data_IF_479254653718
#
_entry.id   IF_479254653718
#
_cell.length_a   1.000
_cell.length_b   1.000
_cell.length_c   1.000
_cell.angle_alpha   90.00
_cell.angle_beta   90.00
_cell.angle_gamma   90.00
#
_symmetry.space_group_name_H-M   'P 1'
#
loop_
_entity.id
_entity.type
_entity.pdbx_description
1 polymer ?
#
# COMPACT_ATOMS: atom_id res chain seq x y z
N UNK A 1 -31.54 3.26 20.73
CA UNK A 1 -30.98 2.30 19.69
C UNK A 1 -30.22 2.76 18.16
N UNK A 2 -29.18 3.35 18.53
CA UNK A 2 -28.37 4.14 16.61
C UNK A 2 -27.58 2.65 16.58
N UNK A 3 -27.91 1.98 15.59
CA UNK A 3 -26.78 1.58 14.90
C UNK A 3 -25.69 2.56 14.22
N UNK A 4 -24.51 2.30 14.64
CA UNK A 4 -22.98 2.83 14.10
C UNK A 4 -22.92 1.56 13.02
N UNK A 5 -23.53 1.72 11.90
CA UNK A 5 -22.74 1.17 10.19
C UNK A 5 -21.40 1.59 10.42
N UNK A 6 -20.25 1.10 10.90
CA UNK A 6 -18.65 1.18 10.60
C UNK A 6 -18.78 0.38 9.19
N UNK A 7 -19.12 0.52 8.21
CA UNK A 7 -18.98 0.81 6.94
C UNK A 7 -17.65 1.31 6.37
N UNK A 8 -16.83 0.82 6.97
CA UNK A 8 -15.09 1.53 6.49
C UNK A 8 -14.91 0.97 5.13
N UNK A 9 -14.89 2.24 4.14
CA UNK A 9 -14.79 1.75 2.65
C UNK A 9 -13.44 0.90 2.70
N UNK A 10 -13.60 0.18 1.26
CA UNK A 10 -12.12 -0.78 1.46
C UNK A 10 -11.02 0.02 0.86
N UNK A 11 -10.16 0.47 1.54
CA UNK A 11 -9.17 1.26 1.41
C UNK A 11 -8.27 0.60 -0.04
N UNK A 12 -8.08 0.99 -1.29
CA UNK A 12 -6.81 1.02 -2.15
C UNK A 12 -6.03 1.68 -2.10
N UNK A 13 -4.42 1.46 -1.88
CA UNK A 13 -3.39 2.07 -2.55
C UNK A 13 -2.94 1.17 -4.09
N UNK A 14 -2.84 1.77 -5.02
CA UNK A 14 -2.30 1.41 -5.95
C UNK A 14 -1.31 2.18 -6.81
N UNK A 15 0.18 1.44 -6.76
CA UNK A 15 1.15 1.99 -7.50
C UNK A 15 1.30 1.81 -8.96
N UNK A 16 0.06 2.53 -9.94
CA UNK A 16 0.19 2.21 -11.36
C UNK A 16 1.68 2.23 -12.05
N UNK A 17 2.80 3.27 -11.30
CA UNK A 17 3.71 2.93 -12.59
C UNK A 17 4.95 3.66 -10.96
N UNK A 18 5.92 2.64 -10.81
CA UNK A 18 7.12 2.69 -10.11
C UNK A 18 8.19 2.37 -11.06
N UNK A 19 9.65 2.76 -10.62
CA UNK A 19 10.60 2.51 -10.71
C UNK A 19 11.75 2.98 -9.35
N UNK A 20 12.88 1.63 -9.27
CA UNK A 20 13.76 2.18 -8.72
C UNK A 20 14.77 0.84 -8.03
N UNK A 21 15.76 1.42 -7.64
CA UNK A 21 16.87 0.28 -7.36
C UNK A 21 16.31 -1.03 -6.88
N UNK A 22 16.95 -1.96 -6.33
CA UNK A 22 16.55 -3.07 -5.65
C UNK A 22 18.10 -3.74 -5.20
N UNK A 23 18.12 -4.00 -3.90
CA UNK A 23 19.55 -5.42 -3.58
C UNK A 23 18.97 -6.13 -2.91
N UNK A 24 19.74 -7.67 -3.67
CA UNK A 24 18.82 -8.94 -3.01
C UNK A 24 20.38 -9.47 -2.20
N UNK A 25 20.46 -9.78 -1.11
CA UNK A 25 21.80 -10.75 -0.54
C UNK A 25 20.80 -11.94 0.02
N UNK A 26 21.44 -13.22 -0.49
CA UNK A 26 20.99 -14.37 -0.42
C UNK A 26 22.14 -15.64 -0.16
N UNK A 27 22.56 -15.99 1.01
CA UNK A 27 23.93 -17.04 1.41
C UNK A 27 22.96 -18.02 2.08
N UNK A 28 23.53 -19.39 1.36
CA UNK A 28 23.12 -20.56 1.81
C UNK A 28 24.58 -21.23 2.35
N UNK A 29 24.14 -21.99 3.51
CA UNK A 29 25.33 -22.83 4.12
C UNK A 29 24.34 -23.96 4.45
N UNK A 30 25.23 -24.86 4.01
CA UNK A 30 24.92 -26.25 4.35
C UNK A 30 23.18 -26.64 4.06
N UNK A 31 21.90 -27.25 4.35
CA UNK A 31 20.74 -27.37 4.50
C UNK A 31 19.79 -25.93 4.82
N UNK A 32 19.97 -24.88 5.12
CA UNK A 32 19.78 -23.71 5.33
C UNK A 32 19.98 -22.53 4.04
N UNK A 33 19.04 -22.13 3.72
CA UNK A 33 18.81 -20.39 3.02
C UNK A 33 18.58 -19.40 3.73
N UNK A 34 19.43 -17.74 3.51
CA UNK A 34 18.82 -16.79 3.95
C UNK A 34 18.91 -15.96 2.81
N UNK A 35 17.57 -15.12 2.58
CA UNK A 35 18.11 -14.27 1.71
C UNK A 35 17.40 -12.97 2.59
N UNK A 36 17.65 -11.88 2.09
CA UNK A 36 16.88 -10.40 2.28
C UNK A 36 17.36 -9.74 0.83
N UNK A 37 16.00 -9.29 1.05
CA UNK A 37 16.29 -7.82 -0.37
C UNK A 37 15.89 -6.69 0.29
N UNK A 38 15.68 -5.81 -0.21
CA UNK A 38 15.83 -4.12 -0.46
C UNK A 38 15.17 -3.65 -1.09
N UNK A 39 14.40 -2.83 -1.88
CA UNK A 39 13.36 -2.54 -2.58
C UNK A 39 13.00 -1.08 -2.57
N UNK A 40 13.55 0.49 -3.11
CA UNK A 40 13.41 1.36 -3.13
C UNK A 40 12.48 1.58 -4.31
N UNK A 41 11.69 2.40 -4.12
CA UNK A 41 10.90 2.90 -5.78
C UNK A 41 10.03 4.30 -5.52
N UNK A 42 10.72 4.97 -6.38
CA UNK A 42 9.86 6.11 -6.75
C UNK A 42 8.40 6.14 -7.95
N UNK A 43 7.15 6.55 -7.12
CA UNK A 43 5.64 6.30 -7.47
C UNK A 43 5.93 6.98 -8.22
N UNK A 44 5.81 6.96 -10.17
CA UNK A 44 5.33 8.45 -10.71
C UNK A 44 3.83 8.51 -11.16
N UNK A 45 3.45 7.41 -10.49
CA UNK A 45 1.48 7.20 -10.59
C UNK A 45 1.20 6.90 -9.34
N UNK A 46 0.47 6.91 -8.08
CA UNK A 46 -0.34 6.31 -7.44
C UNK A 46 -1.76 6.90 -6.87
N UNK A 47 -2.50 5.65 -6.93
CA UNK A 47 -3.89 6.26 -6.49
C UNK A 47 -4.05 5.70 -5.08
N UNK A 48 -4.61 6.40 -3.86
CA UNK A 48 -5.38 6.21 -3.05
C UNK A 48 -6.73 6.47 -2.83
N UNK A 49 -7.86 5.67 -1.98
CA UNK A 49 -8.87 5.96 -1.72
C UNK A 49 -9.31 7.45 -1.11
N UNK A 50 -9.76 8.14 -1.28
CA UNK A 50 -10.20 9.18 -0.13
C UNK A 50 -11.15 9.16 0.69
N UNK A 51 -11.05 9.50 2.22
CA UNK A 51 -12.46 9.30 3.34
C UNK A 51 -13.47 10.16 2.99
N UNK A 52 -12.93 11.62 2.81
CA UNK A 52 -13.71 12.74 2.41
C UNK A 52 -14.74 12.92 1.10
N UNK A 53 -14.30 12.40 0.00
CA UNK A 53 -15.02 12.55 -1.16
C UNK A 53 -15.86 11.98 -1.26
N UNK A 54 -17.22 12.11 -1.22
CA UNK A 54 -18.29 11.35 -1.93
C UNK A 54 -18.97 12.24 -3.04
N UNK A 55 -18.59 12.87 -3.93
CA UNK A 55 -19.17 13.34 -4.81
C UNK A 55 -19.20 11.94 -5.88
N UNK A 56 -20.33 11.48 -6.05
CA UNK A 56 -20.99 10.56 -7.14
C UNK A 56 -20.18 10.07 -8.08
N UNK A 57 -19.41 9.12 -7.87
CA UNK A 57 -18.33 8.46 -8.66
C UNK A 57 -16.60 8.64 -9.12
N UNK A 58 -16.05 9.61 -7.74
CA UNK A 58 -14.45 9.74 -8.14
C UNK A 58 -13.73 9.28 -6.60
N UNK A 59 -13.79 8.42 -5.99
CA UNK A 59 -13.10 8.24 -4.58
C UNK A 59 -11.35 7.76 -4.92
N UNK A 60 -10.49 8.54 -5.50
CA UNK A 60 -9.40 8.41 -5.36
C UNK A 60 -8.55 9.76 -6.04
N UNK A 61 -7.76 9.90 -5.30
CA UNK A 61 -6.45 10.52 -4.80
C UNK A 61 -5.57 10.15 -6.01
N UNK A 62 -5.10 10.68 -6.74
CA UNK A 62 -3.86 10.65 -7.90
C UNK A 62 -2.68 11.12 -6.80
N UNK A 63 -1.36 10.31 -6.66
CA UNK A 63 -0.41 11.56 -6.22
C UNK A 63 0.94 10.59 -6.68
N UNK A 64 2.09 11.41 -6.87
CA UNK A 64 3.13 10.61 -6.96
C UNK A 64 3.92 10.54 -5.21
N UNK A 65 5.19 9.45 -5.24
CA UNK A 65 5.40 9.12 -4.05
C UNK A 65 6.71 8.00 -4.11
N UNK A 66 6.74 7.59 -2.63
CA UNK A 66 7.66 6.69 -3.08
C UNK A 66 7.60 5.27 -2.01
N UNK A 67 7.96 4.25 -2.22
CA UNK A 67 7.83 3.15 -1.46
C UNK A 67 9.04 2.31 -1.07
N UNK A 68 9.29 1.64 -0.07
CA UNK A 68 10.55 1.19 0.49
C UNK A 68 9.45 -0.50 1.00
N UNK A 69 10.32 -1.40 0.16
CA UNK A 69 10.15 -2.89 0.21
C UNK A 69 10.98 -3.54 1.05
N UNK A 70 10.71 -4.08 2.03
CA UNK A 70 11.68 -4.97 3.01
C UNK A 70 11.16 -6.22 2.87
N UNK A 71 12.03 -7.30 2.65
CA UNK A 71 11.92 -8.43 2.51
C UNK A 71 12.89 -9.16 3.48
N UNK A 72 12.49 -10.54 3.91
CA UNK A 72 13.61 -11.61 4.81
C UNK A 72 13.59 -12.76 4.58
N UNK A 73 13.73 -14.30 4.43
CA UNK A 73 13.34 -15.15 3.67
C UNK A 73 14.39 -16.18 4.68
N UNK A 74 13.97 -17.06 5.46
CA UNK A 74 14.90 -18.13 5.99
C UNK A 74 14.57 -19.40 5.50
N UNK A 75 15.40 -20.40 4.87
CA UNK A 75 14.34 -21.91 4.45
C UNK A 75 15.68 -22.94 5.48
N UNK A 76 15.18 -23.54 6.06
CA UNK A 76 15.95 -24.48 7.17
C UNK A 76 15.41 -26.06 6.80
N UNK A 77 16.56 -26.64 6.44
CA UNK A 77 16.62 -28.25 6.31
C UNK A 77 15.43 -28.69 5.34
N UNK A 78 15.10 -27.69 4.01
CA UNK A 78 14.23 -27.77 2.98
C UNK A 78 12.57 -27.92 3.51
N UNK A 79 12.63 -28.27 5.32
CA UNK A 79 11.05 -28.27 5.84
C UNK A 79 10.60 -27.33 6.12
N UNK A 80 11.45 -26.32 6.44
CA UNK A 80 10.69 -25.00 7.25
C UNK A 80 11.18 -23.87 6.49
N UNK A 81 10.14 -22.99 6.09
CA UNK A 81 10.46 -21.70 4.90
C UNK A 81 9.79 -20.70 6.35
N UNK A 82 10.43 -19.54 6.45
CA UNK A 82 9.87 -18.22 7.00
C UNK A 82 10.58 -17.49 6.66
N UNK A 83 9.31 -16.96 5.98
CA UNK A 83 9.54 -15.23 5.51
C UNK A 83 8.53 -14.11 5.63
N UNK A 84 9.15 -13.07 5.82
CA UNK A 84 9.14 -12.13 6.61
C UNK A 84 9.01 -10.45 6.03
N UNK A 85 7.77 -10.11 5.13
CA UNK A 85 7.95 -8.51 4.39
C UNK A 85 7.35 -7.71 5.00
N UNK A 86 7.71 -6.20 5.23
CA UNK A 86 7.31 -5.17 4.80
C UNK A 86 7.24 -4.43 4.06
N UNK A 87 6.11 -3.64 3.82
CA UNK A 87 5.81 -2.88 2.15
C UNK A 87 5.47 -1.36 3.05
N UNK A 88 5.98 -0.28 2.74
CA UNK A 88 6.15 0.91 3.27
C UNK A 88 5.87 1.73 1.89
N UNK A 89 4.47 2.50 1.86
CA UNK A 89 3.63 3.63 0.86
C UNK A 89 3.81 4.60 1.02
N UNK A 90 4.18 5.65 0.35
CA UNK A 90 4.02 7.14 0.86
C UNK A 90 3.57 8.21 -0.51
N UNK A 91 2.54 8.43 -0.44
CA UNK A 91 2.02 9.41 -1.21
C UNK A 91 1.37 10.57 -1.06
N UNK A 92 1.62 11.49 -2.19
CA UNK A 92 1.37 12.84 -2.01
C UNK A 92 0.99 13.42 -3.19
N UNK A 93 -0.58 13.98 -2.97
CA UNK A 93 -1.60 14.13 -4.15
C UNK A 93 -0.48 14.89 -4.67
N UNK A 94 -0.87 15.60 -6.04
CA UNK A 94 -0.90 16.79 -6.76
C UNK A 94 -1.04 18.33 -6.87
N UNK A 95 -2.51 18.29 -6.79
CA UNK A 95 -3.29 19.18 -7.36
C UNK A 95 -4.47 18.77 -6.12
N UNK A 96 -4.84 18.99 -4.91
CA UNK A 96 -5.82 19.56 -4.17
C UNK A 96 -6.20 20.48 -4.19
N UNK A 97 -7.99 20.82 -4.39
CA UNK A 97 -8.64 21.69 -4.13
C UNK A 97 -8.46 22.24 -2.61
N UNK A 98 -7.70 23.39 -2.74
CA UNK A 98 -7.30 23.99 -1.51
C UNK A 98 -8.32 25.28 -0.59
N UNK A 99 -10.12 25.31 -1.41
CA UNK A 99 -10.95 26.07 -0.92
C UNK A 99 -12.35 26.00 -1.11
N UNK A 100 -12.87 24.71 -0.54
CA UNK A 100 -14.17 23.62 -0.58
C UNK A 100 -15.01 25.09 -1.19
N UNK A 101 -15.15 25.61 -0.17
CA UNK A 101 -15.84 26.79 -0.33
C UNK A 101 -16.40 27.24 -1.87
N UNK A 102 -15.32 27.62 -2.84
CA UNK A 102 -15.00 28.12 -4.19
C UNK A 102 -16.14 26.44 -4.98
N UNK A 103 -15.82 25.12 -4.45
CA UNK A 103 -16.50 24.26 -5.19
C UNK A 103 -18.11 24.42 -5.18
N UNK A 104 -18.15 25.05 -4.19
CA UNK A 104 -20.46 24.98 -3.77
C UNK A 104 -20.76 25.96 -4.53
N UNK A 105 -19.76 26.92 -5.47
CA UNK A 105 -20.13 27.81 -6.09
C UNK A 105 -20.26 27.62 -7.61
N UNK A 106 -19.78 26.54 -8.10
CA UNK A 106 -20.15 26.36 -9.45
C UNK A 106 -20.50 25.26 -9.92
N UNK A 107 -21.06 25.48 -10.85
CA UNK A 107 -22.12 24.47 -12.01
C UNK A 107 -20.76 23.13 -12.39
N UNK A 108 -21.69 22.23 -12.25
CA UNK A 108 -21.12 20.88 -12.74
C UNK A 108 -20.16 20.61 -14.04
N UNK A 109 -20.88 21.48 -14.91
CA UNK A 109 -19.94 21.35 -16.10
C UNK A 109 -18.57 22.31 -15.65
N UNK A 110 -18.54 23.27 -14.79
CA UNK A 110 -17.21 24.39 -14.45
C UNK A 110 -16.18 23.20 -13.58
N UNK A 111 -16.54 22.25 -12.76
CA UNK A 111 -15.85 21.26 -12.32
C UNK A 111 -15.70 20.35 -12.93
N UNK A 112 -16.11 19.91 -13.68
CA UNK A 112 -15.36 19.21 -14.98
C UNK A 112 -13.93 19.63 -15.81
N UNK A 113 -14.34 20.92 -15.92
CA UNK A 113 -12.89 21.94 -16.34
C UNK A 113 -11.92 21.95 -15.24
N UNK A 114 -12.51 22.00 -14.30
CA UNK A 114 -11.47 21.82 -13.09
C UNK A 114 -10.13 20.65 -13.53
N UNK A 115 -9.18 20.56 -13.81
CA UNK A 115 -8.51 19.42 -13.78
C UNK A 115 -8.05 19.35 -12.41
N UNK A 116 -9.01 18.51 -11.84
CA UNK A 116 -8.41 18.85 -10.30
C UNK A 116 -8.63 17.01 -9.93
N UNK A 117 -7.53 16.71 -9.35
CA UNK A 117 -7.16 15.07 -9.06
C UNK A 117 -7.09 14.26 -7.87
N UNK A 118 -8.31 15.24 -7.05
CA UNK A 118 -8.03 15.06 -5.34
C UNK A 118 -8.19 15.83 -4.44
N UNK A 119 -7.97 16.23 -3.43
CA UNK A 119 -7.91 16.54 -2.36
C UNK A 119 -6.01 16.55 -1.80
N UNK A 120 -5.74 17.48 -0.96
CA UNK A 120 -4.65 17.71 -0.69
C UNK A 120 -4.23 16.60 0.26
N UNK A 121 -3.83 15.73 0.13
CA UNK A 121 -3.34 14.58 1.12
C UNK A 121 -1.97 14.24 1.09
N UNK A 122 -1.30 13.80 2.30
CA UNK A 122 -0.61 13.34 2.43
C UNK A 122 -0.75 11.96 2.94
N UNK A 123 -0.22 10.46 2.27
CA UNK A 123 -1.03 8.57 2.83
C UNK A 123 0.38 8.30 2.92
N UNK A 124 0.68 7.89 4.53
CA UNK A 124 1.38 6.80 4.52
C UNK A 124 0.41 5.45 4.47
N UNK A 125 1.10 4.46 4.39
CA UNK A 125 0.50 3.06 4.40
C UNK A 125 2.09 1.84 4.77
N UNK A 126 1.44 1.53 5.86
CA UNK A 126 2.57 0.06 6.39
C UNK A 126 1.54 -1.19 6.19
N UNK A 127 2.02 -1.99 5.51
CA UNK A 127 2.35 -3.42 5.46
C UNK A 127 3.34 -4.39 6.02
N UNK A 128 2.80 -5.15 6.91
CA UNK A 128 3.70 -6.22 7.50
C UNK A 128 3.08 -7.25 7.55
N UNK A 129 4.02 -8.70 6.80
CA UNK A 129 3.55 -9.96 6.55
C UNK A 129 4.80 -11.11 7.06
N UNK A 130 4.26 -11.98 7.65
CA UNK A 130 4.70 -12.87 8.20
C UNK A 130 4.32 -14.14 7.63
N UNK A 131 4.74 -15.21 6.72
CA UNK A 131 4.45 -16.36 6.32
C UNK A 131 5.88 -17.65 6.90
N UNK A 132 4.91 -18.45 7.93
CA UNK A 132 5.68 -19.77 7.60
C UNK A 132 5.12 -20.98 7.10
N UNK A 133 5.65 -21.58 6.02
CA UNK A 133 5.86 -22.91 5.40
C UNK A 133 6.25 -24.14 6.35
N UNK A 134 5.70 -25.06 6.40
CA UNK A 134 6.75 -26.66 7.49
C UNK A 134 6.12 -27.40 6.28
N UNK A 135 6.78 -28.31 5.82
CA UNK A 135 6.60 -29.67 5.15
C UNK A 135 6.33 -30.41 5.86
N UNK A 136 5.59 -31.70 6.40
CA UNK A 136 5.30 -32.71 6.92
C UNK A 136 5.96 -33.69 6.31
N UNK A 137 5.91 -33.70 4.99
CA UNK A 137 6.06 -35.04 3.95
C UNK A 137 6.52 -33.76 2.86
N UNK A 138 6.69 -34.82 1.60
CA UNK A 138 7.12 -34.31 0.22
C UNK A 138 5.44 -33.76 -0.34
N UNK A 139 4.64 -34.29 -0.12
CA UNK A 139 3.02 -33.66 -0.83
C UNK A 139 2.55 -32.99 0.15
N UNK A 140 3.17 -33.06 1.87
CA UNK A 140 1.94 -32.31 2.45
C UNK A 140 2.15 -30.87 3.55
N UNK A 141 1.95 -29.57 3.66
CA UNK A 141 2.48 -28.68 3.64
C UNK A 141 1.44 -28.12 5.13
N UNK A 142 1.91 -27.40 6.00
CA UNK A 142 1.33 -26.12 6.47
C UNK A 142 1.78 -25.05 6.32
N UNK A 143 0.87 -23.95 6.23
CA UNK A 143 1.16 -22.65 6.11
C UNK A 143 0.51 -22.19 6.87
N UNK A 144 1.40 -21.05 7.59
CA UNK A 144 0.80 -20.39 8.84
C UNK A 144 0.71 -18.70 7.86
N UNK A 145 0.00 -17.51 7.72
CA UNK A 145 0.57 -16.78 7.15
C UNK A 145 -0.51 -15.65 8.06
N UNK A 146 0.05 -14.55 8.28
CA UNK A 146 -0.24 -13.50 9.55
C UNK A 146 -0.03 -12.35 8.70
N UNK A 147 -0.50 -10.84 8.71
CA UNK A 147 -0.48 -9.52 7.74
C UNK A 147 -1.48 -8.64 8.61
N UNK A 148 -0.32 -7.58 8.90
CA UNK A 148 -1.18 -6.64 9.61
C UNK A 148 -0.61 -5.24 8.78
N UNK A 149 -1.61 -4.41 8.99
CA UNK A 149 -2.29 -3.11 7.56
C UNK A 149 -2.23 -2.01 8.66
N UNK A 150 -1.96 -0.78 8.52
CA UNK A 150 -1.85 0.55 8.64
C UNK A 150 -1.95 1.27 8.39
N UNK A 151 -2.98 2.28 7.88
CA UNK A 151 -2.57 3.37 7.48
C UNK A 151 -2.70 5.03 8.00
N UNK A 152 -2.26 5.56 8.17
CA UNK A 152 -2.34 7.22 8.36
C UNK A 152 -2.31 8.24 7.04
N UNK A 153 -3.18 8.95 6.99
CA UNK A 153 -3.77 10.01 5.88
C UNK A 153 -3.73 11.34 7.09
N UNK A 154 -3.02 12.50 6.50
CA UNK A 154 -2.83 13.45 7.13
C UNK A 154 -3.44 14.37 5.84
N UNK A 155 -4.55 14.93 5.84
CA UNK A 155 -5.11 16.35 4.88
C UNK A 155 -4.58 17.82 5.29
N UNK A 156 -4.60 18.28 4.30
CA UNK A 156 -3.29 19.67 4.38
C UNK A 156 -4.31 20.32 4.11
#
# INVERSE_FOLDING_TARGET
NGRTNNNTAPVYISEAAAIGPGIIVQKKKDKSTVQFAVHLSGIILGASTSDHFKLEDRDYNFGSGFSLKLSSSLQFKQRLTISLFSEDYFLFSWKGVDDYEVLKQLTINEIDFLNVQGDKSSTMLNLLGLTMKYSLNKRVHVVLRARSFNRNTLYT
#
